data_IF_682776530955
#
_entry.id   IF_682776530955
#
_cell.length_a   1.000
_cell.length_b   1.000
_cell.length_c   1.000
_cell.angle_alpha   90.00
_cell.angle_beta   90.00
_cell.angle_gamma   90.00
#
_symmetry.space_group_name_H-M   'P 1'
#
loop_
_entity.id
_entity.type
_entity.pdbx_description
1 polymer ?
#
# COMPACT_ATOMS: atom_id res chain seq x y z
N UNK A 1 15.67 -16.77 -3.76
CA UNK A 1 15.23 -15.30 -3.31
C UNK A 1 14.19 -15.32 -2.04
N UNK A 2 14.28 -15.01 -1.24
CA UNK A 2 13.22 -14.47 -0.22
C UNK A 2 12.19 -13.39 -0.88
N UNK A 3 11.52 -13.78 0.35
CA UNK A 3 10.26 -13.20 0.02
C UNK A 3 10.83 -11.23 0.52
N UNK A 4 11.38 -11.38 1.66
CA UNK A 4 11.57 -9.80 2.28
C UNK A 4 12.73 -9.22 1.16
N UNK A 5 13.51 -10.06 0.46
CA UNK A 5 14.63 -9.17 -0.45
C UNK A 5 13.40 -8.46 -1.29
N UNK A 6 12.25 -9.40 -1.85
CA UNK A 6 11.34 -8.30 -3.11
C UNK A 6 10.82 -6.74 -2.27
N UNK A 7 10.93 -7.23 -0.98
CA UNK A 7 10.14 -6.17 -0.39
C UNK A 7 10.85 -5.12 -0.04
N UNK A 8 12.10 -5.40 0.35
CA UNK A 8 13.50 -4.65 0.70
C UNK A 8 13.80 -3.95 -0.85
N UNK A 9 13.56 -4.34 -1.80
CA UNK A 9 13.55 -3.29 -3.18
C UNK A 9 12.40 -2.36 -3.60
N UNK A 10 11.80 -2.83 -3.05
CA UNK A 10 10.59 -2.31 -3.32
C UNK A 10 10.35 -0.69 -1.95
N UNK A 11 10.67 -0.92 -0.82
CA UNK A 11 10.92 -0.29 -0.26
C UNK A 11 12.40 0.26 0.05
N UNK A 12 12.63 1.13 -0.70
CA UNK A 12 14.23 1.89 -0.46
C UNK A 12 14.48 2.56 0.44
N UNK A 13 13.78 2.93 1.52
CA UNK A 13 13.75 3.95 2.56
C UNK A 13 14.36 3.48 3.83
N UNK A 14 13.72 2.18 3.79
CA UNK A 14 14.58 1.22 5.02
C UNK A 14 15.80 0.94 4.97
N UNK A 15 16.73 1.02 3.82
CA UNK A 15 18.19 1.48 3.29
C UNK A 15 18.90 2.84 2.99
N UNK A 16 17.80 3.80 2.27
CA UNK A 16 18.74 4.84 1.69
C UNK A 16 18.29 6.09 2.37
N UNK A 17 18.65 7.13 3.09
CA UNK A 17 18.30 7.99 3.70
C UNK A 17 18.16 9.30 2.21
N UNK A 18 18.18 9.01 1.30
CA UNK A 18 17.43 9.89 0.49
C UNK A 18 16.62 9.06 -1.00
N UNK A 19 15.67 8.85 -1.37
CA UNK A 19 14.64 8.76 -2.32
C UNK A 19 14.37 9.69 -2.86
N UNK A 20 14.33 9.55 -4.45
CA UNK A 20 13.93 10.52 -5.27
C UNK A 20 12.48 9.96 -5.58
N UNK A 21 11.80 11.21 -5.05
CA UNK A 21 10.06 11.12 -5.46
C UNK A 21 9.74 12.13 -6.49
N UNK A 22 8.94 11.88 -6.91
CA UNK A 22 7.82 12.44 -7.99
C UNK A 22 7.28 14.37 -7.28
N UNK A 23 8.62 15.05 -7.58
CA UNK A 23 8.37 16.34 -7.18
C UNK A 23 7.03 16.83 -7.61
N UNK A 24 6.64 16.69 -8.50
CA UNK A 24 5.26 17.87 -9.24
C UNK A 24 4.41 16.86 -8.87
N UNK A 25 3.50 17.39 -8.04
CA UNK A 25 2.31 16.76 -7.34
C UNK A 25 0.97 17.20 -8.13
N UNK A 26 0.39 15.58 -7.73
CA UNK A 26 -0.55 15.60 -9.07
C UNK A 26 -2.00 16.25 -8.69
N UNK A 27 -3.00 17.17 -9.88
CA UNK A 27 -3.82 17.83 -9.00
C UNK A 27 -4.55 16.92 -7.98
N UNK A 28 -4.80 15.87 -8.32
CA UNK A 28 -5.96 15.24 -7.29
C UNK A 28 -5.01 15.13 -6.61
N UNK A 29 -3.75 14.98 -5.73
CA UNK A 29 -3.14 14.51 -4.85
C UNK A 29 -3.41 15.29 -3.26
N UNK A 30 -3.68 16.85 -3.63
CA UNK A 30 -4.72 17.21 -2.05
C UNK A 30 -5.64 16.50 -1.70
N UNK A 31 -6.87 16.38 -2.95
CA UNK A 31 -7.59 15.67 -2.30
C UNK A 31 -7.38 13.92 -1.59
N UNK A 32 -6.52 13.28 -2.93
CA UNK A 32 -6.32 12.60 -1.59
C UNK A 32 -5.49 12.56 -0.32
N UNK A 33 -4.63 13.14 -0.32
CA UNK A 33 -3.82 13.74 0.91
C UNK A 33 -5.07 14.25 1.97
N UNK A 34 -6.05 14.58 1.65
CA UNK A 34 -7.17 15.19 2.59
C UNK A 34 -7.69 14.29 2.91
N UNK A 35 -8.29 13.19 2.31
CA UNK A 35 -9.15 11.40 2.49
C UNK A 35 -7.82 11.04 3.51
N UNK A 36 -6.45 10.73 3.21
CA UNK A 36 -5.54 9.94 4.26
C UNK A 36 -5.44 10.74 5.18
N UNK A 37 -5.42 12.26 5.29
CA UNK A 37 -4.93 12.51 7.04
C UNK A 37 -6.33 12.72 7.40
N UNK A 38 -7.50 12.14 6.94
CA UNK A 38 -8.57 11.96 7.99
C UNK A 38 -8.31 10.40 8.78
N UNK A 39 -9.79 10.41 9.87
CA UNK A 39 -9.94 9.36 10.58
C UNK A 39 -10.19 8.12 9.76
N UNK A 40 -10.40 7.92 8.67
CA UNK A 40 -10.19 6.71 7.99
C UNK A 40 -9.10 5.97 7.67
N UNK A 41 -9.65 4.67 8.38
CA UNK A 41 -7.79 3.66 8.74
C UNK A 41 -7.87 2.81 7.47
N UNK A 42 -9.04 2.48 6.66
CA UNK A 42 -8.76 2.19 5.36
C UNK A 42 -9.01 3.01 3.87
N UNK A 43 -8.56 3.29 2.83
CA UNK A 43 -8.62 3.72 1.84
C UNK A 43 -8.54 3.19 0.61
N UNK A 44 -9.61 3.84 -0.45
CA UNK A 44 -9.00 2.39 -1.35
C UNK A 44 -8.96 3.74 -2.80
N UNK A 45 -8.01 3.84 -3.34
CA UNK A 45 -7.83 4.19 -4.65
C UNK A 45 -8.42 3.62 -5.93
N UNK A 46 -9.41 3.99 -6.65
CA UNK A 46 -9.78 3.25 -7.83
C UNK A 46 -9.42 4.44 -9.13
N UNK A 47 -9.17 3.35 -10.07
CA UNK A 47 -8.63 4.78 -11.01
C UNK A 47 -8.28 3.74 -12.43
N UNK A 48 -8.61 3.92 -13.56
CA UNK A 48 -7.64 3.25 -14.70
C UNK A 48 -6.48 3.37 -14.53
N UNK A 49 -5.93 2.25 -15.36
CA UNK A 49 -4.69 1.60 -15.84
C UNK A 49 -3.62 3.21 -15.99
N UNK A 50 -2.16 3.67 -15.54
CA UNK A 50 -1.57 4.95 -15.99
C UNK A 50 -2.46 6.24 -15.95
N UNK A 51 -3.24 6.32 -14.87
CA UNK A 51 -3.53 7.48 -14.31
C UNK A 51 -2.46 7.86 -12.95
N UNK A 52 -1.64 7.55 -12.45
CA UNK A 52 -0.68 7.69 -11.76
C UNK A 52 -1.07 7.28 -10.24
N UNK A 53 -1.66 6.33 -9.55
CA UNK A 53 -2.08 5.80 -8.74
C UNK A 53 -1.11 5.71 -7.70
N UNK A 54 -0.12 4.87 -8.23
CA UNK A 54 1.62 4.67 -7.96
C UNK A 54 2.70 5.88 -7.68
N UNK A 55 2.06 7.13 -8.37
CA UNK A 55 3.19 7.80 -8.23
C UNK A 55 2.12 8.77 -6.69
N UNK A 56 0.66 8.76 -6.57
CA UNK A 56 0.43 9.08 -5.71
C UNK A 56 0.62 8.47 -4.17
N UNK A 57 0.38 7.47 -4.56
CA UNK A 57 1.53 6.87 -3.47
C UNK A 57 2.41 7.44 -2.67
N UNK A 58 3.64 7.07 -3.55
CA UNK A 58 4.93 7.54 -3.35
C UNK A 58 5.31 8.93 -3.08
N UNK A 59 4.59 9.67 -3.48
CA UNK A 59 4.17 11.02 -2.72
C UNK A 59 3.70 11.62 -1.62
N UNK A 60 2.53 10.70 -0.89
CA UNK A 60 2.29 10.51 0.36
C UNK A 60 3.46 9.39 1.13
N UNK A 61 4.14 8.62 0.83
CA UNK A 61 5.45 7.85 1.25
C UNK A 61 5.95 9.02 1.67
N UNK A 62 6.90 9.94 0.52
CA UNK A 62 8.08 11.03 0.83
C UNK A 62 6.98 11.97 1.67
N UNK A 63 5.64 12.32 1.89
CA UNK A 63 5.41 13.13 2.95
C UNK A 63 5.23 12.78 4.66
N UNK A 64 5.19 11.52 4.32
CA UNK A 64 5.24 11.01 5.82
C UNK A 64 6.71 10.72 6.53
N UNK A 65 7.76 10.70 5.15
CA UNK A 65 9.17 10.66 5.43
C UNK A 65 9.34 11.90 6.54
N UNK A 66 9.19 13.13 5.09
CA UNK A 66 9.29 14.43 5.74
C UNK A 66 8.84 15.18 6.79
N UNK A 67 7.62 14.21 7.46
CA UNK A 67 6.93 14.88 8.82
C UNK A 67 7.98 13.76 9.75
N UNK A 68 8.92 13.15 9.54
CA UNK A 68 9.61 12.33 10.43
C UNK A 68 8.35 11.12 10.88
N UNK A 69 8.05 10.13 10.32
CA UNK A 69 7.60 8.99 10.12
C UNK A 69 8.71 8.28 10.14
N UNK A 70 8.94 6.69 11.22
CA UNK A 70 9.85 6.46 10.49
C UNK A 70 9.97 5.65 9.56
N UNK A 71 10.92 5.21 8.55
CA UNK A 71 11.08 4.47 7.22
C UNK A 71 10.54 2.95 8.00
N UNK A 72 11.24 2.41 8.96
CA UNK A 72 10.07 1.06 9.60
C UNK A 72 8.66 1.25 9.85
N UNK A 73 8.03 2.44 9.79
CA UNK A 73 6.73 2.32 9.94
C UNK A 73 5.61 2.49 8.53
N UNK A 74 6.60 2.57 7.56
CA UNK A 74 5.79 2.19 6.44
C UNK A 74 6.51 1.36 5.47
N UNK A 75 5.33 0.31 4.83
CA UNK A 75 5.27 -0.52 3.88
C UNK A 75 4.72 -0.87 2.90
N UNK A 76 5.44 -0.60 1.63
CA UNK A 76 4.63 -0.16 0.61
C UNK A 76 4.58 -1.69 -0.28
N UNK A 77 3.35 -2.83 -1.30
CA UNK A 77 3.71 -3.81 -1.84
C UNK A 77 3.08 -3.25 -3.21
N UNK A 78 3.65 -3.96 -4.26
CA UNK A 78 3.43 -3.90 -5.59
C UNK A 78 2.82 -5.39 -5.90
N UNK A 79 1.68 -5.70 -6.09
CA UNK A 79 0.80 -7.05 -6.32
C UNK A 79 1.39 -6.89 -7.62
N UNK A 80 1.59 -6.15 -8.24
CA UNK A 80 2.07 -6.77 -10.09
C UNK A 80 3.31 -7.03 -10.30
N UNK A 81 4.19 -7.17 -9.20
CA UNK A 81 5.52 -7.07 -9.55
C UNK A 81 6.03 -8.53 -10.06
N UNK A 82 6.30 -8.90 -10.94
CA UNK A 82 6.62 -10.56 -10.95
C UNK A 82 7.22 -11.16 -10.06
N UNK A 83 7.83 -10.92 -9.81
CA UNK A 83 8.85 -11.30 -8.84
C UNK A 83 8.00 -12.19 -7.21
N UNK A 84 6.69 -11.59 -7.22
CA UNK A 84 5.88 -12.55 -6.39
C UNK A 84 4.99 -13.36 -6.76
N UNK A 85 5.11 -13.32 -8.27
CA UNK A 85 4.39 -14.86 -8.87
C UNK A 85 4.77 -15.83 -7.53
N UNK A 86 6.25 -16.21 -7.58
CA UNK A 86 6.79 -17.50 -6.91
C UNK A 86 6.71 -17.41 -5.21
N UNK A 87 5.50 -16.71 -4.54
CA UNK A 87 4.80 -16.45 -3.54
C UNK A 87 3.12 -16.43 -3.57
N UNK A 88 3.09 -16.20 -4.96
CA UNK A 88 1.36 -16.40 -5.03
C UNK A 88 0.89 -14.90 -4.62
N UNK A 89 1.55 -13.57 -4.73
CA UNK A 89 0.84 -12.16 -3.87
C UNK A 89 0.47 -12.02 -2.95
N UNK A 90 1.53 -12.24 -1.82
CA UNK A 90 1.44 -12.66 -0.39
C UNK A 90 1.01 -11.47 0.02
N UNK A 91 -0.25 -10.63 0.40
CA UNK A 91 -0.53 -9.53 1.18
C UNK A 91 -0.10 -9.81 2.85
N UNK A 92 -0.20 -11.04 2.99
CA UNK A 92 -0.70 -11.19 4.95
C UNK A 92 0.85 -11.31 5.40
N UNK A 93 1.53 -12.39 4.51
CA UNK A 93 2.57 -12.71 4.86
C UNK A 93 3.72 -11.73 4.76
N UNK A 94 3.48 -11.09 3.51
CA UNK A 94 4.59 -9.34 3.07
C UNK A 94 3.86 -8.80 4.64
N UNK A 95 3.34 -8.34 5.29
CA UNK A 95 2.84 -7.69 6.33
C UNK A 95 3.53 -8.22 7.85
N UNK A 96 3.15 -9.48 8.02
CA UNK A 96 3.69 -10.36 8.85
C UNK A 96 5.12 -10.30 8.80
N UNK A 97 6.12 -10.60 7.57
CA UNK A 97 7.31 -11.06 7.37
C UNK A 97 7.93 -9.25 7.89
N UNK A 98 6.91 -8.13 7.42
CA UNK A 98 7.77 -7.18 8.12
C UNK A 98 7.54 -6.84 9.57
N UNK A 99 6.28 -7.07 9.63
CA UNK A 99 6.27 -7.08 11.16
C UNK A 99 7.66 -8.16 12.25
N UNK A 100 7.56 -9.01 11.55
CA UNK A 100 8.94 -10.01 12.54
C UNK A 100 10.33 -9.09 11.97
N UNK A 101 10.36 -8.33 11.42
CA UNK A 101 11.41 -7.94 11.29
C UNK A 101 11.65 -6.53 12.07
N UNK A 102 10.58 -5.64 11.67
CA UNK A 102 10.70 -4.45 12.45
C UNK A 102 9.81 -3.88 13.60
N UNK A 103 9.24 -4.83 14.27
CA UNK A 103 8.11 -5.02 15.78
C UNK A 103 6.97 -4.61 15.60
N UNK A 104 6.12 -4.12 16.53
CA UNK A 104 4.92 -3.69 16.29
C UNK A 104 5.02 -2.24 16.55
N UNK A 105 5.09 -1.73 15.61
CA UNK A 105 4.95 0.08 15.47
C UNK A 105 3.03 0.38 14.76
N UNK A 106 3.77 1.73 14.67
CA UNK A 106 2.49 2.94 14.21
C UNK A 106 2.88 2.15 12.63
N UNK A 107 1.80 1.31 11.89
CA UNK A 107 2.07 0.96 10.83
C UNK A 107 0.93 2.01 9.07
N UNK A 108 1.91 2.13 8.34
CA UNK A 108 1.41 2.77 7.09
C UNK A 108 1.39 1.54 6.34
N UNK A 109 0.74 1.09 5.81
CA UNK A 109 0.10 -0.19 4.51
C UNK A 109 -0.48 0.39 3.68
N UNK A 110 0.72 0.44 2.21
CA UNK A 110 0.27 0.96 1.08
C UNK A 110 0.48 -0.36 0.25
N UNK A 111 -0.62 -0.73 -0.53
CA UNK A 111 -0.83 -1.61 -1.19
C UNK A 111 -1.33 -1.45 -2.75
N UNK A 112 -0.50 -1.60 -3.47
CA UNK A 112 -0.64 -1.39 -5.46
C UNK A 112 -1.38 -2.91 -6.04
N UNK A 113 -2.36 -2.35 -6.79
CA UNK A 113 -2.63 -3.09 -7.75
C UNK A 113 -3.36 -4.52 -6.80
N UNK A 114 -4.24 -4.11 -5.53
CA UNK A 114 -4.00 -5.21 -4.62
C UNK A 114 -4.59 -6.84 -5.17
N UNK A 115 -5.60 -5.71 -6.42
CA UNK A 115 -6.76 -6.96 -7.08
C UNK A 115 -5.98 -7.97 -7.72
N UNK A 116 -3.89 -8.09 -7.93
CA UNK A 116 -3.76 -9.58 -8.23
C UNK A 116 -3.70 -10.39 -6.96
N UNK A 117 -4.00 -9.97 -6.13
CA UNK A 117 -3.56 -10.99 -4.78
C UNK A 117 -4.97 -11.93 -4.49
N UNK A 118 -5.23 -12.83 -4.71
CA UNK A 118 -6.34 -13.51 -4.17
C UNK A 118 -6.61 -13.22 -2.64
N UNK A 119 -8.31 -12.92 -2.70
CA UNK A 119 -9.07 -12.66 -1.50
C UNK A 119 -8.08 -11.51 -0.63
N UNK A 120 -7.70 -10.60 -1.68
CA UNK A 120 -7.06 -9.08 -0.93
C UNK A 120 -7.96 -8.72 0.32
N UNK A 121 -9.37 -8.42 -0.36
CA UNK A 121 -10.04 -7.83 0.89
C UNK A 121 -10.27 -8.78 1.74
N UNK A 122 -10.06 -9.70 1.91
CA UNK A 122 -10.19 -10.28 3.63
C UNK A 122 -9.02 -10.57 3.84
N UNK A 123 -8.18 -10.77 3.36
CA UNK A 123 -6.28 -9.97 4.00
C UNK A 123 -6.44 -8.64 4.45
N UNK A 124 -6.41 -7.73 3.94
CA UNK A 124 -6.76 -6.63 4.53
C UNK A 124 -7.25 -6.59 5.58
N UNK A 125 -8.65 -6.76 5.46
CA UNK A 125 -9.19 -6.95 6.63
C UNK A 125 -8.51 -7.47 7.71
N UNK A 126 -8.32 -8.99 7.47
CA UNK A 126 -7.29 -9.60 8.84
C UNK A 126 -6.61 -8.51 9.59
N UNK A 127 -5.53 -8.12 8.19
CA UNK A 127 -4.47 -7.38 8.98
C UNK A 127 -4.99 -5.92 9.84
N UNK A 128 -6.64 -5.45 9.38
CA UNK A 128 -6.86 -4.49 10.06
C UNK A 128 -7.23 -4.20 11.34
N UNK A 129 -7.58 -6.03 11.20
CA UNK A 129 -8.74 -6.44 12.53
C UNK A 129 -7.77 -6.90 13.68
N UNK A 130 -6.21 -7.22 13.07
CA UNK A 130 -5.29 -7.76 14.39
C UNK A 130 -4.56 -6.62 14.66
N UNK A 131 -4.18 -5.56 14.28
CA UNK A 131 -2.98 -4.74 13.68
C UNK A 131 -3.53 -3.49 13.61
N UNK A 132 -4.39 -2.98 13.33
CA UNK A 132 -5.15 -1.37 13.18
C UNK A 132 -4.18 -0.15 12.22
N UNK A 133 -3.53 -1.02 11.19
CA UNK A 133 -2.74 0.03 10.59
C UNK A 133 -3.80 0.75 9.37
N UNK A 134 -3.01 2.30 9.21
CA UNK A 134 -3.81 2.64 8.07
C UNK A 134 -3.37 2.26 6.62
N UNK A 135 -4.33 1.84 6.03
CA UNK A 135 -4.27 1.26 4.76
C UNK A 135 -4.25 2.09 4.02
N UNK A 136 -3.27 2.43 2.66
CA UNK A 136 -3.76 2.05 1.40
C UNK A 136 -3.84 1.80 0.33
N UNK A 137 -4.72 1.07 -0.16
CA UNK A 137 -4.98 0.22 -1.11
C UNK A 137 -5.53 0.83 -2.40
N UNK A 138 -4.96 0.25 -4.15
CA UNK A 138 -5.17 0.73 -5.11
C UNK A 138 -5.30 -0.65 -6.05
N UNK A 139 -6.52 -0.54 -6.91
CA UNK A 139 -6.76 -1.45 -7.87
C UNK A 139 -7.75 -0.55 -9.06
N UNK A 140 -7.39 -0.98 -10.09
CA UNK A 140 -8.43 -1.53 -11.32
C UNK A 140 -9.96 -0.89 -11.12
N UNK A 141 -10.70 0.07 -11.60
CA UNK A 141 -11.85 0.39 -10.79
C UNK A 141 -12.86 -0.89 -12.04
N UNK A 142 -11.87 -0.81 -13.71
CA UNK A 142 -12.71 -2.13 -14.51
C UNK A 142 -12.30 -3.48 -14.09
N UNK A 143 -11.89 -3.76 -13.07
CA UNK A 143 -11.73 -4.87 -12.57
C UNK A 143 -12.79 -4.99 -11.27
N UNK A 144 -12.99 -3.97 -10.63
CA UNK A 144 -13.59 -4.06 -9.42
C UNK A 144 -15.33 -4.15 -9.94
N UNK A 145 -15.61 -3.36 -10.98
CA UNK A 145 -17.11 -3.48 -11.75
C UNK A 145 -16.87 -4.78 -12.84
N UNK A 146 -16.19 -5.75 -12.73
CA UNK A 146 -16.82 -7.16 -13.44
C UNK A 146 -16.52 -7.94 -12.14
N UNK A 147 -15.44 -7.96 -11.31
CA UNK A 147 -16.32 -8.18 -10.07
C UNK A 147 -17.57 -8.35 -9.29
N UNK A 148 -18.01 -7.14 -9.36
CA UNK A 148 -19.40 -6.76 -8.57
C UNK A 148 -18.99 -6.33 -7.45
N UNK A 149 -17.86 -6.29 -7.13
CA UNK A 149 -17.27 -5.70 -5.62
C UNK A 149 -17.48 -3.85 -5.58
N UNK A 150 -19.42 -3.74 -5.52
CA UNK A 150 -19.70 -2.36 -5.53
C UNK A 150 -20.76 -2.37 -3.83
N UNK A 151 -21.12 -3.39 -3.27
CA UNK A 151 -21.68 -3.49 -1.85
C UNK A 151 -20.35 -3.86 -0.89
N UNK A 152 -20.69 -2.73 0.28
CA UNK A 152 -20.35 -3.69 1.38
C UNK A 152 -19.07 -3.18 2.04
N UNK A 153 -18.13 -2.48 2.27
CA UNK A 153 -17.09 -2.34 2.85
C UNK A 153 -17.77 -1.73 4.24
N UNK A 154 -18.86 -0.90 4.12
CA UNK A 154 -19.26 0.10 5.34
C UNK A 154 -20.42 -0.74 5.66
N UNK A 155 -20.09 -2.00 6.74
CA UNK A 155 -21.32 -2.71 7.45
C UNK A 155 -20.39 -2.75 8.44
#
# INVERSE_FOLDING_TARGET
MELFDVLLSMNPWWRKSVIDFPETKRDTFKEVKKLFDSAKTMISLQGLRRVGKSTLIFQLINELIEKGTEAEEILYISMDDPRLISFNFPIIESFELWLKRFGRKKAYLFVDEAHFSKNFDLQLKRIYDNYRPKILFTGSASLFLKKGISESLAG
#
